data_IF_333708957142
#
_entry.id   IF_333708957142
#
_cell.length_a   1.000
_cell.length_b   1.000
_cell.length_c   1.000
_cell.angle_alpha   90.00
_cell.angle_beta   90.00
_cell.angle_gamma   90.00
#
_symmetry.space_group_name_H-M   'P 1'
#
loop_
_entity.id
_entity.type
_entity.pdbx_description
1 polymer ?
#
# COMPACT_ATOMS: atom_id res chain seq x y z
N UNK A 1 -57.24 -61.69 -2.33
CA UNK A 1 -56.80 -62.43 -3.26
C UNK A 1 -55.37 -61.45 -3.39
N UNK A 2 -54.46 -62.02 -2.56
CA UNK A 2 -52.98 -61.73 -2.17
C UNK A 2 -51.97 -62.01 -3.36
N UNK A 3 -51.40 -61.01 -3.63
CA UNK A 3 -50.47 -61.10 -4.63
C UNK A 3 -48.79 -60.57 -4.38
N UNK A 4 -48.34 -60.66 -3.50
CA UNK A 4 -46.70 -59.92 -3.50
C UNK A 4 -46.11 -60.28 -4.37
N UNK A 5 -45.34 -58.96 -4.55
CA UNK A 5 -43.98 -58.37 -5.35
C UNK A 5 -43.22 -58.28 -4.61
N UNK A 6 -41.99 -59.28 -4.29
CA UNK A 6 -40.55 -58.95 -3.60
C UNK A 6 -39.60 -58.25 -4.51
N UNK A 7 -39.11 -57.24 -4.14
CA UNK A 7 -37.99 -56.40 -4.44
C UNK A 7 -36.90 -57.10 -3.99
N UNK A 8 -35.77 -57.67 -5.32
CA UNK A 8 -34.46 -58.02 -4.73
C UNK A 8 -33.41 -56.35 -5.10
N UNK A 9 -32.71 -57.22 -3.85
CA UNK A 9 -32.08 -56.18 -3.38
C UNK A 9 -30.56 -55.98 -4.35
N UNK A 10 -29.64 -55.09 -4.47
CA UNK A 10 -28.72 -54.91 -5.69
C UNK A 10 -27.52 -55.37 -5.03
N UNK A 11 -26.86 -56.42 -5.75
CA UNK A 11 -25.67 -57.17 -5.46
C UNK A 11 -24.65 -56.22 -6.09
N UNK A 12 -23.72 -55.87 -4.33
CA UNK A 12 -22.76 -55.25 -4.48
C UNK A 12 -21.87 -56.31 -4.94
N UNK A 13 -20.66 -55.66 -5.91
CA UNK A 13 -19.46 -56.09 -6.73
C UNK A 13 -18.56 -55.51 -5.94
N UNK A 14 -17.61 -57.10 -5.77
CA UNK A 14 -16.28 -56.56 -4.85
C UNK A 14 -15.45 -55.78 -6.01
N UNK A 15 -14.67 -54.78 -5.37
CA UNK A 15 -13.40 -53.84 -5.97
C UNK A 15 -12.20 -54.96 -6.43
N UNK A 16 -11.25 -54.94 -7.20
CA UNK A 16 -10.46 -55.67 -7.37
C UNK A 16 -9.19 -54.59 -6.63
N UNK A 17 -7.80 -55.41 -6.35
CA UNK A 17 -7.00 -54.77 -6.02
C UNK A 17 -6.22 -54.31 -6.61
N UNK A 18 -6.07 -52.93 -6.06
CA UNK A 18 -4.76 -51.73 -5.99
C UNK A 18 -3.52 -52.53 -6.27
N UNK A 19 -3.06 -51.98 -7.33
CA UNK A 19 -1.77 -52.50 -7.15
C UNK A 19 -0.83 -51.42 -6.72
N UNK A 20 0.00 -52.04 -6.05
CA UNK A 20 1.23 -51.33 -5.13
C UNK A 20 1.84 -50.34 -5.80
N UNK A 21 2.07 -49.14 -5.76
CA UNK A 21 2.99 -48.34 -6.48
C UNK A 21 4.54 -48.21 -5.36
N UNK A 22 5.19 -48.63 -5.99
CA UNK A 22 6.82 -48.44 -5.45
C UNK A 22 6.71 -46.85 -4.45
N UNK A 23 6.97 -47.15 -3.53
CA UNK A 23 7.94 -45.85 -2.29
C UNK A 23 8.97 -45.43 -3.31
N UNK A 24 8.88 -43.89 -3.66
CA UNK A 24 9.80 -42.82 -3.71
C UNK A 24 10.93 -43.12 -3.41
N UNK A 25 11.96 -43.50 -3.80
CA UNK A 25 13.42 -43.53 -2.96
C UNK A 25 14.16 -42.06 -2.60
N UNK A 26 14.72 -42.21 -1.36
CA UNK A 26 14.88 -41.07 -0.26
C UNK A 26 16.16 -40.79 -1.42
N UNK A 27 16.06 -39.50 -2.04
CA UNK A 27 16.85 -38.69 -2.03
C UNK A 27 17.76 -38.41 -1.16
N UNK A 28 19.35 -38.49 -1.08
CA UNK A 28 20.00 -38.14 -0.38
C UNK A 28 20.64 -36.47 -0.30
N UNK A 29 20.37 -36.01 0.43
CA UNK A 29 20.57 -34.19 0.57
C UNK A 29 22.05 -34.23 0.28
N UNK A 30 22.93 -33.61 -0.68
CA UNK A 30 24.13 -32.98 -1.13
C UNK A 30 24.14 -32.34 -0.02
N UNK A 31 25.61 -32.37 0.79
CA UNK A 31 26.09 -31.07 1.39
C UNK A 31 26.24 -30.06 1.03
N UNK A 32 25.99 -29.10 1.36
CA UNK A 32 26.05 -27.45 0.43
C UNK A 32 27.44 -26.97 0.52
N UNK A 33 28.12 -26.22 -1.00
CA UNK A 33 29.69 -26.00 -0.93
C UNK A 33 29.69 -25.11 -0.42
N UNK A 34 31.09 -25.07 0.21
CA UNK A 34 31.05 -24.17 1.31
C UNK A 34 31.19 -22.52 0.40
N UNK A 35 30.57 -21.66 1.16
CA UNK A 35 29.95 -20.91 0.56
C UNK A 35 31.14 -19.58 0.75
N UNK A 36 31.61 -18.79 -0.56
CA UNK A 36 32.80 -17.71 -0.34
C UNK A 36 31.95 -16.85 0.02
N UNK A 37 33.06 -16.36 1.34
CA UNK A 37 33.14 -15.48 2.28
C UNK A 37 33.02 -14.38 0.87
N UNK A 38 32.12 -13.34 1.01
CA UNK A 38 31.86 -12.11 0.21
C UNK A 38 32.46 -11.29 1.82
N UNK A 39 34.05 -10.58 1.33
CA UNK A 39 34.64 -9.48 1.83
C UNK A 39 33.93 -8.15 1.99
N UNK A 40 32.98 -8.43 3.03
CA UNK A 40 32.64 -6.64 3.17
C UNK A 40 33.44 -6.13 3.15
N UNK A 41 33.65 -5.22 2.07
CA UNK A 41 35.37 -3.77 2.21
C UNK A 41 34.17 -2.96 3.03
N UNK A 42 34.62 -2.77 4.44
CA UNK A 42 34.57 -1.99 5.95
C UNK A 42 34.33 -0.44 4.89
N UNK A 43 33.31 0.01 4.62
CA UNK A 43 32.87 1.65 4.19
C UNK A 43 33.35 1.96 5.57
N UNK A 44 34.67 2.95 5.70
CA UNK A 44 35.11 3.43 6.82
C UNK A 44 34.78 5.09 6.77
N UNK A 45 33.08 5.26 7.20
CA UNK A 45 32.25 6.57 7.40
C UNK A 45 33.36 6.86 8.32
N UNK A 46 34.38 8.28 7.70
CA UNK A 46 35.03 9.10 8.83
C UNK A 46 33.94 9.83 9.99
N UNK A 47 34.14 10.30 10.84
CA UNK A 47 33.11 11.04 11.72
C UNK A 47 32.06 11.95 11.25
N UNK A 48 31.36 11.53 11.35
CA UNK A 48 30.46 12.62 10.18
C UNK A 48 30.08 14.06 11.98
N UNK A 49 30.93 15.39 11.24
CA UNK A 49 30.69 16.26 11.51
C UNK A 49 29.59 16.94 11.39
N UNK A 50 28.32 16.55 11.98
CA UNK A 50 27.11 16.68 11.54
C UNK A 50 25.98 17.42 13.05
N UNK A 51 25.99 17.14 14.16
CA UNK A 51 25.02 17.92 14.83
C UNK A 51 25.79 18.78 15.90
N UNK A 52 26.75 18.78 16.39
CA UNK A 52 27.25 19.99 17.22
C UNK A 52 27.97 21.27 16.47
N UNK A 53 28.21 21.29 15.32
CA UNK A 53 28.49 22.29 14.48
C UNK A 53 27.04 23.06 14.05
N UNK A 54 26.05 22.82 13.30
CA UNK A 54 24.61 23.08 12.96
C UNK A 54 24.30 23.89 14.40
N UNK A 55 24.25 23.59 15.51
CA UNK A 55 23.70 24.06 16.24
C UNK A 55 24.93 25.06 16.91
N UNK A 56 26.36 25.25 17.02
CA UNK A 56 27.16 26.39 16.79
C UNK A 56 27.02 27.21 16.13
N UNK A 57 26.58 27.05 15.00
CA UNK A 57 26.27 28.09 13.87
C UNK A 57 24.99 28.88 13.77
N UNK A 58 23.98 28.13 14.32
CA UNK A 58 22.80 28.61 15.18
C UNK A 58 22.92 29.38 16.08
N UNK A 59 23.53 29.22 16.83
CA UNK A 59 23.77 29.58 18.30
C UNK A 59 25.01 31.13 17.92
N UNK A 60 25.48 31.00 17.02
CA UNK A 60 26.52 31.85 16.49
C UNK A 60 26.00 33.08 15.60
N UNK A 61 24.64 32.94 14.75
CA UNK A 61 23.95 33.60 14.09
C UNK A 61 23.05 34.86 14.81
N UNK A 62 22.54 33.73 15.80
CA UNK A 62 21.19 34.03 16.95
C UNK A 62 22.57 34.99 17.80
N UNK A 63 23.45 35.13 18.32
CA UNK A 63 24.24 36.06 19.09
C UNK A 63 24.93 37.21 18.15
N UNK A 64 25.59 36.74 16.82
CA UNK A 64 25.33 38.20 15.81
C UNK A 64 24.02 38.65 16.01
N UNK A 65 23.17 38.32 15.65
CA UNK A 65 22.01 39.06 15.84
C UNK A 65 21.15 40.01 16.75
N UNK A 66 21.48 39.46 18.03
CA UNK A 66 21.97 40.24 19.36
C UNK A 66 22.76 41.14 19.50
N UNK A 67 23.95 40.93 18.98
CA UNK A 67 24.51 41.80 19.13
C UNK A 67 24.91 43.13 18.26
N UNK A 68 23.98 43.02 16.94
CA UNK A 68 23.60 43.96 16.17
C UNK A 68 22.91 44.75 16.54
N UNK A 69 21.55 44.70 17.03
CA UNK A 69 19.98 44.92 17.93
C UNK A 69 20.87 45.89 19.38
N UNK A 70 21.70 45.09 20.02
CA UNK A 70 22.06 46.05 20.98
C UNK A 70 23.21 47.17 20.65
N UNK A 71 23.85 46.78 19.82
CA UNK A 71 24.82 48.13 19.21
C UNK A 71 24.20 50.07 18.58
N UNK A 72 23.37 49.03 17.61
CA UNK A 72 21.72 49.97 17.20
C UNK A 72 21.17 50.79 18.37
N UNK A 73 20.91 50.24 19.81
CA UNK A 73 20.20 50.60 20.48
C UNK A 73 20.62 51.44 21.68
N UNK A 74 22.18 51.53 21.85
CA UNK A 74 22.83 52.21 22.45
C UNK A 74 23.22 51.65 24.00
N UNK A 75 22.56 50.29 23.87
CA UNK A 75 22.26 49.66 25.31
C UNK A 75 23.63 48.64 25.79
N UNK A 76 25.02 49.00 25.33
CA UNK A 76 25.67 48.30 26.05
C UNK A 76 26.56 48.64 26.87
N UNK A 77 26.12 49.88 27.20
CA UNK A 77 26.43 50.67 28.82
C UNK A 77 26.18 49.96 30.18
N UNK A 78 24.93 49.62 30.01
CA UNK A 78 23.74 48.54 30.98
C UNK A 78 24.31 47.41 31.01
N UNK A 79 24.82 46.83 30.14
CA UNK A 79 25.29 44.97 30.71
C UNK A 79 26.17 44.98 30.62
N UNK A 80 27.55 46.01 30.71
CA UNK A 80 28.47 46.01 30.93
C UNK A 80 28.65 46.34 33.13
N UNK A 81 27.88 46.78 33.27
CA UNK A 81 27.51 46.87 34.89
C UNK A 81 26.64 45.70 35.63
N UNK A 82 25.97 45.09 35.12
CA UNK A 82 25.32 43.88 35.23
C UNK A 82 26.07 42.60 35.30
N UNK A 83 27.06 42.71 33.98
CA UNK A 83 27.68 40.87 33.73
C UNK A 83 29.57 41.67 35.11
N UNK A 84 29.92 42.94 35.44
CA UNK A 84 30.59 43.11 36.20
C UNK A 84 30.48 42.98 37.55
N UNK A 85 28.72 43.04 37.94
CA UNK A 85 28.03 42.79 39.55
C UNK A 85 27.98 41.38 39.30
N UNK A 86 27.75 40.69 38.47
CA UNK A 86 27.35 38.73 38.56
C UNK A 86 28.88 38.15 38.91
N UNK A 87 30.28 39.06 38.19
CA UNK A 87 31.41 38.74 38.58
C UNK A 87 32.04 38.28 39.57
N UNK A 88 31.92 39.92 40.32
CA UNK A 88 32.23 40.07 41.68
C UNK A 88 31.45 39.31 43.06
N UNK A 89 30.38 38.68 42.72
CA UNK A 89 29.38 37.75 43.23
C UNK A 89 30.23 36.38 43.19
N UNK A 90 30.38 35.83 42.34
CA UNK A 90 30.85 34.90 42.25
C UNK A 90 32.36 34.37 42.72
N UNK A 91 33.48 35.71 42.85
CA UNK A 91 34.64 35.60 43.15
C UNK A 91 34.86 35.20 44.52
N UNK A 92 33.75 36.35 45.02
CA UNK A 92 33.21 36.31 46.76
C UNK A 92 32.98 34.40 46.91
N UNK A 93 31.34 33.72 46.25
CA UNK A 93 31.75 32.71 46.48
C UNK A 93 32.17 31.56 46.62
N UNK A 94 33.20 31.90 45.84
CA UNK A 94 34.65 30.74 45.21
C UNK A 94 35.60 30.75 46.74
N UNK A 95 35.51 31.86 47.87
CA UNK A 95 36.72 32.08 48.74
C UNK A 95 35.96 31.75 50.14
N UNK A 96 34.64 31.27 50.12
CA UNK A 96 34.29 30.76 51.33
C UNK A 96 34.34 29.24 51.39
N UNK A 97 35.33 28.66 52.39
CA UNK A 97 35.60 26.94 52.60
C UNK A 97 34.27 26.49 52.27
N UNK A 98 34.44 25.52 52.11
CA UNK A 98 33.10 24.49 52.00
C UNK A 98 32.28 24.12 53.28
N UNK A 99 31.29 24.53 53.35
CA UNK A 99 30.64 23.71 54.67
C UNK A 99 30.02 21.95 53.75
N UNK A 100 29.81 21.20 54.72
CA UNK A 100 29.88 19.95 54.25
C UNK A 100 28.54 19.83 53.27
N UNK A 101 28.52 20.44 52.11
CA UNK A 101 27.35 20.62 51.09
C UNK A 101 26.16 18.92 51.35
N UNK A 102 25.27 18.94 51.62
CA UNK A 102 24.93 17.98 51.63
C UNK A 102 24.92 17.23 50.06
N UNK A 103 25.70 15.84 49.89
CA UNK A 103 25.32 14.99 49.29
C UNK A 103 24.13 15.13 48.17
N UNK A 104 24.56 16.21 47.23
CA UNK A 104 23.04 15.72 46.29
C UNK A 104 23.68 14.36 45.44
N UNK A 105 22.07 14.23 46.06
CA UNK A 105 21.95 12.95 45.16
C UNK A 105 21.66 12.89 43.71
N UNK A 106 22.91 12.23 42.85
CA UNK A 106 22.94 12.99 41.89
C UNK A 106 21.66 11.87 41.39
N UNK A 107 20.76 12.51 40.96
CA UNK A 107 19.02 11.65 39.91
C UNK A 107 19.96 11.50 38.87
N UNK A 108 19.77 10.40 38.37
CA UNK A 108 20.24 9.84 37.38
C UNK A 108 19.27 10.41 36.06
N UNK A 109 20.31 10.67 34.96
CA UNK A 109 19.31 10.59 33.64
C UNK A 109 18.47 9.71 33.59
N UNK A 110 16.83 10.65 32.69
CA UNK A 110 15.63 9.71 32.60
C UNK A 110 16.17 8.05 31.82
N UNK A 111 15.61 7.34 31.79
CA UNK A 111 15.70 6.36 30.47
C UNK A 111 15.06 6.32 29.59
N UNK A 112 15.15 5.74 28.52
CA UNK A 112 14.61 6.12 26.99
C UNK A 112 14.02 4.59 26.44
N UNK A 113 12.48 5.16 26.39
CA UNK A 113 11.90 3.32 26.16
C UNK A 113 11.82 3.98 23.99
N UNK A 114 12.06 2.72 23.69
CA UNK A 114 11.76 2.80 21.98
C UNK A 114 10.59 2.91 21.76
N UNK A 115 10.37 3.40 20.60
CA UNK A 115 9.04 3.79 19.82
C UNK A 115 8.90 3.06 18.73
N UNK A 116 7.61 2.35 18.98
CA UNK A 116 7.22 0.89 17.92
C UNK A 116 6.83 2.15 16.57
N UNK A 117 7.15 1.47 15.20
CA UNK A 117 7.12 1.36 14.39
C UNK A 117 5.68 2.24 13.85
N UNK A 118 5.08 1.30 14.33
CA UNK A 118 3.43 1.29 14.36
C UNK A 118 2.93 1.51 15.93
N UNK A 119 2.10 2.45 15.87
CA UNK A 119 1.21 1.87 17.82
C UNK A 119 0.20 0.99 17.89
N UNK A 120 -0.52 0.73 16.74
CA UNK A 120 -1.72 0.03 16.80
C UNK A 120 -0.92 -1.39 17.02
N UNK A 121 -2.60 -2.49 17.54
CA UNK A 121 -1.87 -3.91 17.73
C UNK A 121 -2.60 -4.37 18.30
N UNK A 122 -3.49 -5.69 17.88
CA UNK A 122 -4.19 -6.41 18.31
C UNK A 122 -3.85 -7.61 19.28
N UNK A 123 -2.46 -7.60 19.53
CA UNK A 123 -1.79 -8.53 20.74
C UNK A 123 -2.48 -7.97 22.53
N UNK A 124 -2.56 -8.92 22.62
CA UNK A 124 -2.94 -8.19 24.22
C UNK A 124 -1.74 -7.71 25.04
N UNK A 125 -0.60 -8.01 24.61
CA UNK A 125 0.74 -7.77 25.32
C UNK A 125 1.43 -7.08 24.70
N UNK A 126 2.88 -6.55 24.70
CA UNK A 126 3.73 -5.97 23.93
C UNK A 126 4.73 -5.88 24.67
N UNK A 127 6.01 -6.19 24.07
CA UNK A 127 7.76 -5.94 24.65
C UNK A 127 8.28 -4.56 24.38
N UNK A 128 8.35 -4.04 25.74
CA UNK A 128 8.93 -2.53 25.64
C UNK A 128 10.56 -2.81 26.06
N UNK A 129 10.86 -2.39 25.24
CA UNK A 129 12.33 -2.12 24.72
C UNK A 129 12.92 -0.65 25.18
N UNK A 130 14.14 -0.59 26.01
CA UNK A 130 14.48 0.59 25.54
C UNK A 130 16.00 0.62 26.61
N UNK A 131 16.31 2.13 26.80
CA UNK A 131 18.16 1.94 27.23
C UNK A 131 17.37 2.69 28.71
N UNK A 132 19.00 2.62 29.50
CA UNK A 132 19.38 3.31 30.71
C UNK A 132 20.13 4.00 30.51
N UNK A 133 20.71 5.03 31.31
CA UNK A 133 22.36 5.69 31.04
C UNK A 133 22.96 4.79 31.54
N UNK A 134 24.60 4.66 30.68
CA UNK A 134 25.40 4.02 31.39
C UNK A 134 26.31 4.06 32.61
N UNK A 135 25.81 5.04 33.29
CA UNK A 135 26.62 5.92 34.64
C UNK A 135 25.68 4.86 35.99
N UNK A 136 24.32 3.91 35.05
CA UNK A 136 23.66 2.92 36.31
C UNK A 136 23.52 1.60 35.39
N UNK A 137 24.23 1.27 34.91
CA UNK A 137 24.69 0.02 34.27
C UNK A 137 25.12 -1.06 35.18
N UNK A 138 24.81 -2.22 35.78
CA UNK A 138 25.31 -2.89 36.77
C UNK A 138 25.06 -2.51 38.03
N UNK A 139 24.14 -1.51 38.50
CA UNK A 139 24.13 -0.65 39.57
C UNK A 139 22.98 -2.08 40.25
N UNK A 140 23.27 -2.72 41.41
CA UNK A 140 22.47 -3.63 42.75
C UNK A 140 21.09 -3.12 43.14
N UNK A 141 21.62 -1.59 42.99
CA UNK A 141 20.45 -0.76 43.88
C UNK A 141 20.01 0.10 43.44
N UNK A 142 19.79 0.03 42.07
CA UNK A 142 19.02 0.94 40.78
C UNK A 142 17.97 0.40 40.58
N UNK A 143 16.54 0.37 39.70
CA UNK A 143 15.67 -0.37 39.32
C UNK A 143 14.87 0.64 38.78
N UNK A 144 14.51 0.21 37.24
CA UNK A 144 13.83 0.39 36.48
C UNK A 144 11.92 0.69 36.58
N UNK A 145 11.55 1.46 36.98
CA UNK A 145 9.81 1.80 37.15
C UNK A 145 9.23 1.92 36.37
N UNK A 146 8.43 1.31 35.62
CA UNK A 146 7.44 1.53 34.55
C UNK A 146 6.17 2.11 35.06
N UNK A 147 5.60 3.32 34.00
CA UNK A 147 4.17 3.73 34.31
C UNK A 147 3.16 3.47 33.14
N UNK A 148 2.01 3.20 33.14
CA UNK A 148 1.38 3.25 32.38
C UNK A 148 0.34 3.98 32.35
N UNK A 149 -0.18 5.37 31.72
CA UNK A 149 -1.95 6.01 32.04
C UNK A 149 -2.56 5.22 30.65
N UNK A 150 -3.88 4.87 30.65
CA UNK A 150 -4.82 4.52 30.25
C UNK A 150 -6.03 5.54 29.81
N UNK A 151 -5.88 5.58 28.36
CA UNK A 151 -6.75 6.91 27.69
C UNK A 151 -6.67 7.95 28.50
N UNK A 152 -7.21 8.41 29.22
CA UNK A 152 -6.97 9.83 29.84
C UNK A 152 -6.67 9.89 31.62
N UNK A 153 -6.17 8.63 31.83
CA UNK A 153 -6.18 8.36 33.27
C UNK A 153 -4.88 8.81 33.71
N UNK A 154 -4.36 8.97 35.06
CA UNK A 154 -3.09 9.39 35.28
C UNK A 154 -2.35 8.53 35.64
N UNK A 155 -0.65 8.19 35.19
CA UNK A 155 0.21 7.55 35.08
C UNK A 155 0.29 6.84 36.11
N UNK A 156 -0.13 5.36 36.25
CA UNK A 156 0.26 4.45 37.72
C UNK A 156 1.79 3.82 37.42
N UNK A 157 2.21 3.04 38.47
CA UNK A 157 3.56 2.41 38.39
C UNK A 157 3.04 0.90 38.28
N UNK A 158 3.58 0.10 36.97
CA UNK A 158 3.14 -0.83 36.60
C UNK A 158 3.98 -2.35 37.32
N UNK A 159 5.14 -1.83 36.78
CA UNK A 159 6.43 -2.58 36.78
C UNK A 159 7.35 -1.91 37.74
N UNK A 160 8.41 -2.78 38.49
CA UNK A 160 10.01 -2.20 38.85
C UNK A 160 10.85 -3.37 38.56
N UNK A 161 11.43 -3.64 37.74
CA UNK A 161 12.83 -4.31 36.72
C UNK A 161 14.20 -4.08 37.09
N UNK A 162 15.07 -4.97 38.24
CA UNK A 162 16.63 -4.28 38.37
C UNK A 162 17.18 -3.52 37.14
N UNK A 163 18.21 -3.43 37.29
CA UNK A 163 18.87 -2.67 36.10
C UNK A 163 19.92 -3.69 36.03
N UNK A 164 20.02 -4.31 34.80
CA UNK A 164 20.98 -5.17 34.22
C UNK A 164 22.08 -4.59 33.59
N UNK A 165 23.27 -5.90 33.45
CA UNK A 165 23.88 -5.58 32.64
C UNK A 165 24.65 -4.75 31.21
N UNK A 166 23.63 -4.66 30.77
CA UNK A 166 23.53 -3.76 30.11
C UNK A 166 22.90 -2.36 29.96
N UNK A 167 23.13 -1.61 29.14
CA UNK A 167 22.34 -0.14 28.41
C UNK A 167 21.28 -0.51 28.17
N UNK A 168 21.07 -1.44 27.19
CA UNK A 168 19.82 -2.16 27.06
C UNK A 168 18.90 -3.32 27.45
N UNK A 169 17.78 -2.93 27.81
CA UNK A 169 16.43 -3.11 28.82
C UNK A 169 15.68 -4.13 28.05
N UNK A 170 14.93 -5.22 27.87
CA UNK A 170 13.47 -5.68 27.69
C UNK A 170 12.51 -6.26 28.49
N UNK A 171 11.38 -5.85 28.57
CA UNK A 171 10.35 -6.12 29.18
C UNK A 171 9.40 -6.91 28.55
N UNK A 172 9.12 -8.02 28.64
CA UNK A 172 8.32 -9.19 27.25
C UNK A 172 7.07 -9.00 28.21
N UNK A 173 6.19 -9.17 27.24
CA UNK A 173 4.85 -9.53 27.57
C UNK A 173 4.02 -8.39 28.76
N UNK A 174 4.39 -7.31 28.49
CA UNK A 174 3.64 -6.24 28.88
C UNK A 174 1.88 -6.23 28.56
N UNK A 175 0.74 -6.47 29.60
CA UNK A 175 -0.26 -6.14 29.04
C UNK A 175 -0.56 -4.71 28.91
N UNK A 176 -1.73 -4.78 27.93
CA UNK A 176 -2.42 -3.35 27.28
C UNK A 176 -3.65 -3.71 27.89
N UNK A 177 -4.11 -2.59 28.17
CA UNK A 177 -5.85 -2.15 28.14
C UNK A 177 -6.47 -1.98 27.00
N UNK A 178 -7.83 -1.88 26.72
CA UNK A 178 -8.21 -1.43 25.64
C UNK A 178 -7.80 -0.16 25.21
N UNK A 179 -7.71 0.22 23.79
CA UNK A 179 -7.28 1.75 23.44
C UNK A 179 -5.98 2.03 23.63
N UNK A 180 -5.69 3.14 24.45
CA UNK A 180 -4.33 3.94 23.99
C UNK A 180 -3.62 3.43 25.65
N UNK A 181 -2.66 3.44 25.81
CA UNK A 181 -1.51 3.04 26.44
C UNK A 181 -0.53 4.05 26.43
N UNK A 182 -0.08 4.56 27.19
CA UNK A 182 1.01 5.41 27.38
C UNK A 182 2.30 5.40 28.20
N UNK A 183 2.77 4.76 28.41
CA UNK A 183 4.27 4.14 29.02
C UNK A 183 5.39 5.62 29.23
N UNK A 184 5.94 5.79 29.95
CA UNK A 184 7.19 6.23 30.59
C UNK A 184 7.75 5.50 31.65
N UNK A 185 8.84 5.46 31.77
CA UNK A 185 10.19 4.96 32.60
C UNK A 185 10.55 6.03 33.56
N UNK A 186 11.14 5.72 34.71
CA UNK A 186 11.81 6.50 35.62
C UNK A 186 12.99 5.51 36.23
N UNK A 187 14.20 5.76 36.53
CA UNK A 187 15.06 5.39 37.13
C UNK A 187 15.07 5.41 38.96
N UNK A 188 14.92 4.41 39.46
CA UNK A 188 14.86 4.38 41.05
C UNK A 188 16.21 3.93 41.65
N UNK A 189 17.28 4.96 42.07
CA UNK A 189 18.15 5.03 42.82
C UNK A 189 18.16 4.53 43.90
N UNK A 190 19.10 4.31 44.50
CA UNK A 190 19.49 4.06 46.27
C UNK A 190 18.88 5.51 46.75
N UNK A 191 17.95 4.73 48.05
CA UNK A 191 17.54 5.61 49.25
C UNK A 191 15.98 6.00 48.42
N UNK A 192 15.62 5.38 46.78
CA UNK A 192 14.22 5.49 46.44
C UNK A 192 13.69 6.71 45.96
N UNK A 193 15.25 7.52 45.61
CA UNK A 193 14.93 9.09 44.54
C UNK A 193 14.66 8.35 42.97
N UNK A 194 13.69 9.04 42.61
CA UNK A 194 13.34 8.83 41.44
C UNK A 194 13.87 9.96 40.12
N UNK A 195 14.52 9.64 38.99
CA UNK A 195 14.68 10.50 37.82
C UNK A 195 13.45 11.39 37.21
N UNK A 196 13.49 11.85 36.38
CA UNK A 196 12.71 12.39 35.34
C UNK A 196 12.23 11.15 34.63
N UNK A 197 10.82 11.22 33.93
CA UNK A 197 10.17 10.54 33.47
C UNK A 197 10.45 10.60 32.01
N UNK A 198 10.77 9.42 31.11
CA UNK A 198 11.13 8.82 30.10
C UNK A 198 10.15 10.04 28.84
N UNK A 199 10.45 10.23 27.53
CA UNK A 199 9.38 10.13 26.51
C UNK A 199 8.50 9.65 27.05
N UNK A 200 7.10 9.53 26.72
CA UNK A 200 5.96 8.89 26.19
C UNK A 200 6.20 8.27 24.98
N UNK A 201 5.84 6.84 24.99
CA UNK A 201 5.71 5.66 24.32
C UNK A 201 4.44 4.89 24.05
N UNK A 202 3.88 5.60 23.24
CA UNK A 202 2.35 5.05 22.60
C UNK A 202 2.01 3.59 22.22
N UNK A 203 1.51 2.74 22.58
CA UNK A 203 0.90 1.47 22.06
C UNK A 203 -1.07 1.63 22.19
N UNK A 204 -1.66 0.91 21.00
CA UNK A 204 -2.74 1.27 20.67
C UNK A 204 -3.83 0.25 20.52
N UNK A 205 -4.58 -0.64 21.85
CA UNK A 205 -4.72 -2.23 21.51
C UNK A 205 -6.19 -1.90 21.15
N UNK A 206 -6.63 -2.43 19.81
CA UNK A 206 -7.69 -2.53 19.04
C UNK A 206 -7.78 -3.75 18.47
N UNK A 207 -8.43 -4.42 19.07
CA UNK A 207 -8.83 -6.11 18.67
C UNK A 207 -10.28 -5.93 17.91
N UNK A 208 -11.09 -5.04 17.51
CA UNK A 208 -12.16 -4.71 16.74
C UNK A 208 -11.70 -4.88 15.40
N UNK A 209 -12.54 -5.83 14.81
CA UNK A 209 -11.86 -5.87 13.22
C UNK A 209 -13.04 -5.17 12.32
N UNK A 210 -12.07 -4.74 11.12
CA UNK A 210 -12.22 -3.46 10.81
C UNK A 210 -14.20 -3.84 9.98
N UNK A 211 -14.92 -2.43 9.71
CA UNK A 211 -16.06 -3.05 8.90
C UNK A 211 -15.44 -2.86 7.64
N UNK A 212 -16.46 -3.89 6.51
CA UNK A 212 -15.93 -4.13 5.39
C UNK A 212 -17.46 -3.73 4.75
N UNK A 213 -17.55 -3.11 3.35
CA UNK A 213 -18.94 -3.01 2.75
C UNK A 213 -18.15 -2.91 1.57
N UNK A 214 -18.67 -3.53 0.60
CA UNK A 214 -18.29 -3.35 -1.09
C UNK A 214 -19.85 -2.43 -1.28
N UNK A 215 -19.60 -1.78 -1.80
CA UNK A 215 -20.48 -0.84 -2.53
C UNK A 215 -20.86 -0.93 -4.02
N UNK A 216 -20.04 -1.07 -4.73
CA UNK A 216 -20.01 -1.16 -5.95
C UNK A 216 -18.95 -2.60 -6.40
N UNK A 217 -19.36 -3.45 -7.30
CA UNK A 217 -20.82 -4.03 -7.60
C UNK A 217 -21.39 -4.22 -6.36
N UNK A 218 -22.33 -4.59 -6.86
CA UNK A 218 -23.20 -5.69 -5.58
C UNK A 218 -23.74 -7.01 -5.93
N UNK A 219 -23.56 -7.94 -4.89
CA UNK A 219 -23.70 -9.90 -5.35
C UNK A 219 -24.13 -9.83 -6.04
N UNK A 220 -24.18 -10.55 -7.64
CA UNK A 220 -25.28 -10.95 -8.28
C UNK A 220 -25.23 -9.72 -9.62
N UNK A 221 -24.82 -8.86 -9.56
CA UNK A 221 -24.25 -7.95 -10.77
C UNK A 221 -23.90 -8.98 -12.10
N UNK A 222 -23.57 -8.66 -13.44
CA UNK A 222 -23.62 -8.89 -14.64
C UNK A 222 -22.59 -7.61 -14.72
N UNK A 223 -20.94 -7.94 -14.92
CA UNK A 223 -20.16 -7.41 -15.68
C UNK A 223 -19.85 -7.55 -17.35
N UNK A 224 -19.92 -6.97 -18.23
CA UNK A 224 -19.37 -7.35 -19.40
C UNK A 224 -17.62 -7.18 -19.48
N UNK A 225 -17.03 -6.41 -18.74
CA UNK A 225 -15.78 -6.50 -19.22
C UNK A 225 -14.88 -7.49 -18.28
N UNK A 226 -13.68 -7.48 -19.08
CA UNK A 226 -12.59 -8.11 -18.49
C UNK A 226 -12.36 -8.30 -17.34
N UNK A 227 -12.31 -6.92 -16.58
CA UNK A 227 -12.04 -6.67 -15.38
C UNK A 227 -12.98 -6.10 -14.56
N UNK A 228 -13.15 -6.46 -13.23
CA UNK A 228 -14.32 -4.98 -12.02
C UNK A 228 -13.47 -4.18 -11.55
N UNK A 229 -14.13 -3.48 -11.23
CA UNK A 229 -13.72 -2.44 -10.21
C UNK A 229 -14.49 -3.02 -8.76
N UNK A 230 -13.83 -2.79 -7.82
CA UNK A 230 -14.62 -3.25 -6.65
C UNK A 230 -14.41 -2.11 -5.91
N UNK A 231 -15.28 -1.28 -5.47
CA UNK A 231 -15.60 -0.12 -4.53
C UNK A 231 -16.00 -0.22 -3.46
N UNK A 232 -15.72 0.38 -2.43
CA UNK A 232 -16.07 0.55 -1.21
C UNK A 232 -15.59 0.95 0.09
N UNK A 233 -15.87 0.69 1.45
CA UNK A 233 -15.53 1.03 2.46
C UNK A 233 -15.08 0.68 3.60
N UNK A 234 -14.20 0.83 3.93
CA UNK A 234 -13.67 -0.10 5.61
C UNK A 234 -12.75 1.05 6.52
N UNK A 235 -12.12 0.19 7.22
CA UNK A 235 -11.67 1.18 8.27
C UNK A 235 -10.10 1.83 7.70
N UNK A 236 -10.23 3.41 7.78
CA UNK A 236 -8.89 3.98 7.20
C UNK A 236 -7.50 3.31 7.15
N UNK A 237 -6.82 3.66 6.44
CA UNK A 237 -5.32 2.92 6.54
C UNK A 237 -5.39 1.02 5.95
N UNK A 238 -6.38 0.87 6.29
CA UNK A 238 -6.65 -1.20 6.07
C UNK A 238 -6.09 -1.50 4.77
N UNK A 239 -5.11 -2.43 4.82
CA UNK A 239 -4.63 -3.23 3.69
C UNK A 239 -5.75 -3.88 3.27
N UNK A 240 -5.71 -3.71 1.62
CA UNK A 240 -6.92 -4.36 1.25
C UNK A 240 -6.16 -5.59 -0.34
N UNK A 241 -7.03 -6.78 0.13
CA UNK A 241 -6.50 -7.07 -0.87
C UNK A 241 -7.86 -8.07 -1.64
N UNK A 242 -8.20 -8.19 -2.33
CA UNK A 242 -8.98 -9.32 -3.19
C UNK A 242 -8.73 -10.18 -4.24
N UNK A 243 -9.47 -11.61 -4.18
CA UNK A 243 -9.01 -12.92 -4.63
C UNK A 243 -9.94 -13.48 -5.36
N UNK A 244 -10.26 -13.56 -6.68
CA UNK A 244 -10.98 -14.43 -7.48
C UNK A 244 -10.69 -15.99 -7.34
N UNK A 245 -11.91 -16.01 -6.42
CA UNK A 245 -11.88 -17.72 -6.06
C UNK A 245 -11.95 -18.64 -7.13
N UNK A 246 -12.79 -18.24 -8.30
CA UNK A 246 -13.40 -19.05 -9.44
C UNK A 246 -11.54 -18.94 -10.38
N UNK A 247 -10.94 -18.06 -10.63
CA UNK A 247 -9.44 -17.78 -11.44
C UNK A 247 -7.91 -17.52 -10.83
N UNK A 248 -8.77 -17.40 -9.45
CA UNK A 248 -7.22 -17.28 -8.44
C UNK A 248 -6.32 -15.63 -8.90
N UNK A 249 -7.16 -15.03 -9.56
CA UNK A 249 -6.43 -13.78 -9.96
C UNK A 249 -6.69 -13.03 -8.29
N UNK A 250 -5.68 -12.37 -8.45
CA UNK A 250 -5.18 -11.49 -6.78
C UNK A 250 -5.12 -9.88 -7.13
N UNK A 251 -5.46 -9.19 -6.53
CA UNK A 251 -4.95 -7.86 -6.49
C UNK A 251 -5.01 -7.55 -4.89
N UNK A 252 -4.00 -6.68 -4.81
CA UNK A 252 -3.65 -6.01 -3.45
C UNK A 252 -3.28 -4.22 -3.69
N UNK A 253 -3.82 -3.48 -2.47
CA UNK A 253 -4.23 -2.09 -2.52
C UNK A 253 -4.37 -1.61 -0.89
N UNK A 254 -4.60 -0.47 -1.12
CA UNK A 254 -4.80 0.10 0.42
C UNK A 254 -6.51 0.82 0.27
N UNK A 255 -6.78 1.02 1.62
CA UNK A 255 -8.27 1.92 1.72
C UNK A 255 -7.50 3.27 2.45
N UNK A 256 -7.73 4.48 2.05
CA UNK A 256 -7.26 5.54 2.33
C UNK A 256 -7.41 6.43 3.64
N UNK A 257 -7.40 7.13 3.61
CA UNK A 257 -7.29 7.94 5.52
C UNK A 257 -8.89 7.59 5.94
N UNK A 258 -10.05 8.01 5.17
CA UNK A 258 -11.58 7.67 5.41
C UNK A 258 -11.82 6.32 5.42
N UNK A 259 -11.04 5.54 4.47
CA UNK A 259 -11.23 3.94 4.53
C UNK A 259 -11.94 3.97 2.87
N UNK A 260 -12.04 4.62 2.52
CA UNK A 260 -12.35 4.28 0.95
C UNK A 260 -11.11 3.27 -0.11
N UNK A 261 -12.01 2.41 -0.55
CA UNK A 261 -10.74 1.70 -1.89
C UNK A 261 -11.49 1.73 -2.83
N UNK A 262 -10.83 1.17 -4.08
CA UNK A 262 -11.36 0.90 -5.24
C UNK A 262 -9.61 -0.19 -5.71
N UNK A 263 -10.32 -1.16 -6.03
CA UNK A 263 -9.67 -2.68 -6.55
C UNK A 263 -9.82 -2.83 -7.81
N UNK A 264 -9.21 -2.71 -8.80
CA UNK A 264 -9.31 -3.39 -10.33
C UNK A 264 -9.09 -5.12 -10.48
N UNK A 265 -9.99 -6.10 -10.34
CA UNK A 265 -9.61 -7.47 -10.30
C UNK A 265 -10.33 -8.05 -11.55
N UNK A 266 -9.40 -8.78 -12.26
CA UNK A 266 -9.54 -9.81 -13.55
C UNK A 266 -11.22 -10.55 -13.23
N UNK A 267 -12.02 -10.66 -14.17
CA UNK A 267 -12.80 -11.68 -13.86
C UNK A 267 -12.93 -13.02 -15.40
N UNK A 268 -13.03 -13.89 -15.16
CA UNK A 268 -13.11 -14.82 -16.05
C UNK A 268 -14.62 -15.07 -16.43
N UNK A 269 -14.97 -15.79 -17.81
CA UNK A 269 -16.44 -16.26 -18.12
C UNK A 269 -17.60 -16.46 -17.16
N UNK A 270 -18.89 -16.38 -16.94
CA UNK A 270 -19.75 -17.08 -16.15
C UNK A 270 -19.46 -16.25 -14.94
N UNK A 271 -19.47 -17.52 -13.58
CA UNK A 271 -19.72 -16.66 -12.35
C UNK A 271 -18.32 -16.88 -12.03
N UNK A 272 -18.14 -15.36 -11.56
CA UNK A 272 -16.93 -15.41 -10.26
C UNK A 272 -17.43 -14.90 -8.79
N UNK A 273 -16.30 -15.85 -8.03
CA UNK A 273 -16.84 -15.87 -6.72
C UNK A 273 -15.39 -14.72 -6.03
N UNK A 274 -15.65 -13.54 -5.85
CA UNK A 274 -15.06 -12.83 -4.88
C UNK A 274 -14.71 -12.73 -3.97
N UNK A 275 -13.74 -13.10 -3.28
CA UNK A 275 -13.17 -12.91 -1.52
C UNK A 275 -12.94 -11.37 -1.79
N UNK A 276 -12.97 -10.69 -0.92
CA UNK A 276 -12.20 -8.89 -0.08
C UNK A 276 -11.75 -9.02 1.02
N UNK A 277 -10.73 -8.41 1.36
CA UNK A 277 -10.37 -8.67 2.48
C UNK A 277 -9.58 -7.38 2.84
N UNK A 278 -9.68 -7.14 4.36
CA UNK A 278 -9.43 -5.90 5.09
C UNK A 278 -8.40 -6.20 6.25
N UNK A 279 -7.37 -5.33 5.72
CA UNK A 279 -6.71 -5.70 7.43
C UNK A 279 -6.17 -4.52 7.95
N UNK A 280 -6.74 -3.93 8.79
CA UNK A 280 -6.74 -2.66 9.63
C UNK A 280 -5.20 -2.24 10.15
N UNK A 281 -5.00 -0.93 10.76
CA UNK A 281 -3.62 -0.96 11.57
C UNK A 281 -3.24 -1.74 11.94
N UNK A 282 -4.01 -2.30 13.04
CA UNK A 282 -3.62 -3.12 14.28
C UNK A 282 -3.39 -4.81 13.85
N UNK A 283 -3.86 -4.94 13.04
CA UNK A 283 -3.87 -6.67 12.15
C UNK A 283 -5.30 -7.47 12.19
N UNK A 284 -6.34 -6.43 12.79
CA UNK A 284 -7.79 -6.94 12.48
C UNK A 284 -7.97 -7.60 11.21
N UNK A 285 -8.24 -8.81 10.81
CA UNK A 285 -8.67 -9.22 9.65
C UNK A 285 -10.57 -9.20 9.38
N UNK A 286 -10.88 -8.83 8.03
CA UNK A 286 -12.25 -8.78 7.86
C UNK A 286 -12.60 -9.00 6.30
N UNK A 287 -13.05 -10.47 6.32
CA UNK A 287 -13.53 -11.13 4.88
C UNK A 287 -14.89 -10.77 4.41
N UNK A 288 -15.47 -10.51 3.22
CA UNK A 288 -16.59 -10.20 2.28
C UNK A 288 -16.43 -10.90 1.17
N UNK A 289 -17.32 -11.94 0.98
CA UNK A 289 -17.37 -12.58 -0.16
C UNK A 289 -18.44 -11.86 -1.09
N UNK A 290 -18.33 -11.49 -2.61
CA UNK A 290 -19.30 -11.55 -3.52
C UNK A 290 -19.25 -12.30 -4.42
N UNK A 291 -20.58 -12.69 -5.43
CA UNK A 291 -20.66 -13.61 -6.54
C UNK A 291 -20.89 -12.13 -7.77
N UNK A 292 -20.32 -12.53 -8.70
CA UNK A 292 -20.56 -11.51 -10.11
C UNK A 292 -20.19 -12.45 -11.12
N UNK A 293 -20.99 -11.92 -12.34
CA UNK A 293 -21.23 -12.99 -13.72
C UNK A 293 -20.84 -11.98 -14.40
N UNK A 294 -19.33 -12.39 -15.12
CA UNK A 294 -19.26 -12.14 -16.33
C UNK A 294 -20.26 -12.45 -17.27
N UNK A 295 -21.06 -11.26 -18.10
CA UNK A 295 -22.21 -11.97 -19.26
C UNK A 295 -21.15 -11.75 -20.62
N UNK A 296 -22.13 -12.12 -21.40
CA UNK A 296 -21.91 -12.63 -22.81
C UNK A 296 -21.72 -11.83 -23.81
N UNK A 297 -22.16 -10.44 -23.75
CA UNK A 297 -22.42 -9.07 -24.38
C UNK A 297 -20.79 -8.77 -24.98
N UNK A 298 -21.11 -8.88 -26.30
CA UNK A 298 -19.62 -8.42 -26.98
C UNK A 298 -19.80 -6.95 -27.67
N UNK A 299 -18.41 -6.19 -27.56
CA UNK A 299 -18.31 -5.20 -28.50
C UNK A 299 -18.87 -5.24 -29.66
N UNK A 300 -19.74 -4.35 -30.13
CA UNK A 300 -19.98 -4.08 -31.70
C UNK A 300 -19.61 -3.25 -32.25
N UNK A 301 -19.22 -3.31 -33.68
CA UNK A 301 -18.56 -1.97 -34.78
C UNK A 301 -19.65 -2.06 -35.79
N UNK A 302 -19.69 -0.71 -36.21
CA UNK A 302 -20.86 -0.70 -37.27
C UNK A 302 -19.83 0.25 -38.35
N UNK A 303 -19.40 -0.08 -39.25
CA UNK A 303 -18.60 0.73 -40.38
C UNK A 303 -19.65 1.11 -41.13
N UNK A 304 -19.65 2.63 -41.92
CA UNK A 304 -20.19 2.93 -42.78
C UNK A 304 -19.16 3.60 -44.09
N UNK A 305 -20.07 4.10 -45.20
CA UNK A 305 -18.62 5.12 -45.90
C UNK A 305 -19.52 6.24 -46.59
N UNK A 306 -19.31 7.16 -47.19
CA UNK A 306 -20.12 8.00 -47.61
C UNK A 306 -20.75 8.32 -49.58
N UNK A 307 -20.58 6.55 -49.79
CA UNK A 307 -21.34 6.33 -50.83
C UNK A 307 -20.99 4.65 -50.98
N UNK A 308 -21.59 3.83 -51.60
CA UNK A 308 -21.68 2.14 -51.10
C UNK A 308 -21.30 2.31 -53.31
N UNK A 309 -21.88 3.07 -53.95
CA UNK A 309 -21.38 2.85 -55.47
C UNK A 309 -21.02 4.64 -56.17
N UNK A 310 -19.74 3.65 -57.40
CA UNK A 310 -19.09 4.78 -58.37
C UNK A 310 -18.67 4.25 -59.11
N UNK A 311 -18.33 5.32 -60.72
CA UNK A 311 -18.63 5.16 -61.30
C UNK A 311 -17.02 4.94 -62.11
N UNK A 312 -16.15 4.26 -62.30
CA UNK A 312 -14.94 4.25 -62.95
C UNK A 312 -14.66 5.52 -63.39
N UNK A 313 -15.65 5.91 -64.36
CA UNK A 313 -15.15 7.15 -64.80
C UNK A 313 -14.76 8.81 -63.77
N UNK A 314 -15.24 8.77 -62.71
CA UNK A 314 -15.57 9.43 -61.70
C UNK A 314 -14.40 9.14 -60.82
N UNK A 315 -13.31 8.17 -60.88
CA UNK A 315 -12.01 8.28 -60.15
C UNK A 315 -10.81 8.68 -60.63
N UNK A 316 -9.89 9.38 -59.84
CA UNK A 316 -10.23 9.30 -58.75
C UNK A 316 -11.15 10.30 -57.51
N UNK A 317 -11.58 9.06 -56.70
CA UNK A 317 -12.61 9.67 -55.78
C UNK A 317 -12.86 9.34 -54.21
N UNK A 318 -12.52 10.70 -53.32
CA UNK A 318 -12.34 11.12 -52.17
C UNK A 318 -14.06 10.11 -51.50
N UNK A 319 -13.32 9.12 -50.43
CA UNK A 319 -14.58 8.56 -49.90
C UNK A 319 -14.17 8.84 -48.25
N UNK A 320 -15.11 8.82 -47.44
CA UNK A 320 -15.03 9.10 -46.16
C UNK A 320 -15.88 8.05 -45.30
N UNK A 321 -15.06 6.87 -44.62
CA UNK A 321 -15.22 5.94 -43.85
C UNK A 321 -15.72 6.22 -42.23
N UNK A 322 -16.33 5.91 -41.73
CA UNK A 322 -16.87 5.86 -40.45
C UNK A 322 -16.96 4.57 -39.56
N UNK A 323 -16.82 4.46 -38.61
CA UNK A 323 -16.92 3.43 -37.69
C UNK A 323 -17.73 3.64 -36.09
N UNK A 324 -18.90 3.21 -35.94
CA UNK A 324 -19.68 3.35 -34.61
C UNK A 324 -19.01 2.22 -33.94
N UNK A 325 -18.93 2.36 -32.64
CA UNK A 325 -18.25 1.02 -31.67
C UNK A 325 -19.16 1.51 -30.35
N UNK A 326 -19.55 0.49 -29.84
CA UNK A 326 -20.60 0.46 -28.30
C UNK A 326 -19.96 -0.37 -28.14
N UNK A 327 -20.17 -0.66 -26.72
CA UNK A 327 -19.26 -1.51 -25.39
C UNK A 327 -20.06 -2.76 -25.60
N UNK A 328 -20.46 -3.99 -24.78
CA UNK A 328 -21.39 -4.95 -24.41
C UNK A 328 -22.57 -4.23 -24.29
N UNK A 329 -22.81 -3.22 -23.21
CA UNK A 329 -24.08 -3.02 -23.11
C UNK A 329 -24.38 -1.98 -23.54
N UNK A 330 -24.22 -1.41 -25.03
CA UNK A 330 -25.09 -0.76 -25.89
C UNK A 330 -24.42 0.64 -26.14
N UNK A 331 -23.76 1.27 -25.29
CA UNK A 331 -22.88 2.63 -24.84
C UNK A 331 -22.28 2.77 -25.55
N UNK A 332 -21.81 3.80 -26.31
CA UNK A 332 -20.97 4.73 -27.27
C UNK A 332 -19.75 4.79 -26.05
N UNK A 333 -18.31 3.89 -27.47
CA UNK A 333 -17.42 3.19 -26.69
C UNK A 333 -15.90 4.14 -27.02
N UNK A 334 -15.77 5.68 -26.14
CA UNK A 334 -14.52 5.94 -26.34
C UNK A 334 -13.17 5.78 -26.34
N UNK A 335 -12.13 5.70 -27.03
CA UNK A 335 -10.86 5.72 -27.34
C UNK A 335 -10.52 4.01 -27.54
N UNK A 336 -11.54 3.12 -27.87
CA UNK A 336 -10.84 2.16 -28.70
C UNK A 336 -10.23 2.38 -29.87
N UNK A 337 -9.44 1.60 -30.03
CA UNK A 337 -8.34 1.52 -30.90
C UNK A 337 -9.00 1.07 -32.65
N UNK A 338 -8.87 1.59 -33.54
CA UNK A 338 -9.05 0.90 -34.58
C UNK A 338 -8.29 1.53 -35.88
N UNK A 339 -8.54 0.46 -36.42
CA UNK A 339 -7.67 0.18 -38.14
C UNK A 339 -8.31 -0.01 -38.83
N UNK A 340 -8.87 0.79 -40.33
CA UNK A 340 -9.54 0.71 -41.21
C UNK A 340 -8.18 -0.09 -42.71
N UNK A 341 -8.75 -0.84 -43.44
CA UNK A 341 -8.52 -1.25 -44.33
C UNK A 341 -9.32 -1.33 -45.67
N UNK A 342 -8.46 -1.11 -46.79
CA UNK A 342 -9.65 -0.81 -47.77
C UNK A 342 -8.95 -1.65 -49.07
N UNK A 343 -9.60 -3.15 -49.47
CA UNK A 343 -8.84 -3.70 -50.60
C UNK A 343 -9.78 -3.19 -51.63
N UNK A 344 -9.16 -2.77 -52.58
CA UNK A 344 -9.64 -2.12 -54.16
C UNK A 344 -9.02 -2.81 -55.59
N UNK A 345 -9.77 -2.89 -56.16
CA UNK A 345 -9.59 -4.00 -57.43
C UNK A 345 -8.48 -3.26 -58.00
N UNK A 346 -7.55 -4.07 -58.24
CA UNK A 346 -6.77 -3.14 -59.54
C UNK A 346 -5.29 -2.86 -58.69
N UNK A 347 -5.50 -2.50 -57.60
CA UNK A 347 -4.58 -1.48 -57.12
C UNK A 347 -4.09 -2.14 -55.55
N UNK A 348 -2.67 -1.48 -55.18
CA UNK A 348 -2.47 -1.92 -53.79
C UNK A 348 -3.53 -1.54 -52.46
N UNK A 349 -3.83 -2.13 -51.32
CA UNK A 349 -4.45 -1.86 -50.25
C UNK A 349 -4.53 -1.09 -49.24
N UNK A 350 -5.05 0.31 -49.03
CA UNK A 350 -5.22 1.14 -48.38
C UNK A 350 -5.42 0.74 -47.36
N UNK A 351 -4.27 1.31 -45.87
CA UNK A 351 -4.15 0.92 -44.85
C UNK A 351 -4.15 2.76 -44.09
N UNK A 352 -5.56 2.53 -42.81
CA UNK A 352 -4.99 4.01 -42.11
C UNK A 352 -4.05 3.62 -40.90
N UNK A 353 -3.55 4.77 -40.50
CA UNK A 353 -2.74 4.57 -39.11
C UNK A 353 -4.17 4.11 -38.16
N UNK A 354 -3.25 3.70 -36.86
CA UNK A 354 -4.03 3.08 -35.63
C UNK A 354 -5.02 4.48 -35.12
N UNK A 355 -6.16 4.90 -35.47
CA UNK A 355 -7.09 6.05 -35.23
C UNK A 355 -8.17 5.59 -33.60
N UNK A 356 -7.95 7.03 -32.93
CA UNK A 356 -9.38 6.47 -31.25
C UNK A 356 -10.56 7.25 -32.36
N UNK A 357 -11.04 6.06 -31.45
CA UNK A 357 -12.73 6.42 -30.76
C UNK A 357 -12.57 7.98 -30.52
N UNK A 358 -14.04 8.77 -30.96
CA UNK A 358 -14.27 9.98 -30.00
C UNK A 358 -15.36 9.55 -28.93
N UNK A 359 -15.49 10.46 -27.96
CA UNK A 359 -16.40 9.91 -26.98
C UNK A 359 -17.85 9.25 -27.05
N UNK A 360 -18.06 10.03 -28.89
CA UNK A 360 -19.06 9.56 -28.46
C UNK A 360 -19.56 8.09 -29.71
N UNK A 361 -18.04 7.35 -29.75
CA UNK A 361 -17.81 5.31 -30.00
C UNK A 361 -17.19 6.11 -31.45
N UNK A 362 -17.29 7.30 -32.50
CA UNK A 362 -16.76 7.19 -33.67
C UNK A 362 -15.62 7.44 -33.97
N UNK A 363 -14.99 6.67 -34.58
CA UNK A 363 -13.92 7.09 -35.55
C UNK A 363 -13.81 7.17 -37.14
N UNK A 364 -13.33 7.93 -38.17
CA UNK A 364 -13.55 8.45 -39.14
C UNK A 364 -12.05 8.62 -40.12
N UNK A 365 -12.33 8.11 -41.21
CA UNK A 365 -11.12 7.71 -42.48
C UNK A 365 -10.76 8.44 -43.25
N UNK A 366 -10.80 9.27 -43.66
CA UNK A 366 -10.60 9.86 -45.12
C UNK A 366 -9.66 9.31 -45.65
N UNK A 367 -9.93 8.85 -47.56
CA UNK A 367 -9.01 8.49 -48.16
C UNK A 367 -9.76 8.58 -49.88
N UNK A 368 -8.92 7.92 -50.39
CA UNK A 368 -9.05 8.14 -51.83
C UNK A 368 -8.87 6.79 -52.84
N UNK A 369 -10.22 6.88 -53.49
CA UNK A 369 -10.14 5.64 -53.96
C UNK A 369 -9.63 5.70 -55.66
N UNK A 370 -8.35 5.06 -55.87
CA UNK A 370 -7.18 5.87 -56.55
C UNK A 370 -7.89 5.69 -58.36
N UNK A 371 -7.26 6.29 -59.56
CA UNK A 371 -7.73 6.24 -61.20
C UNK A 371 -7.01 4.65 -61.52
N UNK A 372 -6.72 4.41 -61.07
CA UNK A 372 -5.83 2.90 -61.67
C UNK A 372 -6.80 1.62 -61.08
N UNK A 373 -8.12 2.08 -59.82
CA UNK A 373 -9.04 1.13 -59.69
C UNK A 373 -9.98 0.37 -60.79
N UNK A 374 -10.20 -0.77 -60.75
CA UNK A 374 -10.73 -1.80 -61.97
C UNK A 374 -12.48 -2.17 -61.23
N UNK A 375 -13.30 -1.70 -61.82
CA UNK A 375 -14.75 -2.34 -61.78
C UNK A 375 -14.45 -4.22 -60.99
N UNK A 376 -15.67 -4.09 -60.29
CA UNK A 376 -15.54 -4.56 -58.80
C UNK A 376 -15.84 -4.22 -57.34
N UNK A 377 -16.05 -4.62 -56.43
CA UNK A 377 -15.92 -4.78 -55.23
C UNK A 377 -14.90 -4.36 -54.64
N UNK A 378 -15.03 -2.94 -53.61
CA UNK A 378 -13.63 -2.68 -52.71
C UNK A 378 -14.29 -2.95 -51.57
N UNK A 379 -13.60 -3.65 -50.35
CA UNK A 379 -13.75 -4.48 -49.51
C UNK A 379 -12.92 -3.65 -48.01
N UNK A 380 -14.05 -2.79 -47.59
CA UNK A 380 -13.80 -2.07 -46.04
C UNK A 380 -13.93 -2.98 -45.01
N UNK A 381 -12.75 -3.38 -44.52
CA UNK A 381 -12.40 -4.35 -43.52
C UNK A 381 -12.06 -2.89 -41.99
N UNK A 382 -12.68 -2.92 -41.24
CA UNK A 382 -12.86 -1.93 -39.96
C UNK A 382 -11.93 -3.47 -38.26
N UNK A 383 -11.04 -2.89 -37.81
CA UNK A 383 -10.71 -4.08 -36.92
C UNK A 383 -10.57 -2.91 -35.20
N UNK A 384 -11.36 -3.17 -34.48
CA UNK A 384 -11.27 -2.38 -32.90
C UNK A 384 -10.94 -3.04 -32.40
N UNK A 385 -10.03 -2.69 -31.45
CA UNK A 385 -9.62 -3.20 -30.10
C UNK A 385 -9.89 -2.59 -29.23
N UNK A 386 -9.51 -2.91 -27.80
CA UNK A 386 -10.17 -2.60 -26.79
C UNK A 386 -9.57 -3.48 -25.56
N UNK A 387 -8.80 -2.80 -24.45
CA UNK A 387 -8.39 -3.67 -23.67
C UNK A 387 -9.66 -4.35 -22.63
N UNK A 388 -10.32 -3.84 -22.40
CA UNK A 388 -11.45 -4.11 -21.63
C UNK A 388 -12.63 -5.26 -22.16
N UNK A 389 -12.86 -4.98 -23.28
CA UNK A 389 -13.70 -5.71 -24.07
C UNK A 389 -13.47 -6.90 -25.23
N UNK A 390 -11.99 -6.68 -25.56
CA UNK A 390 -11.54 -7.61 -26.49
C UNK A 390 -11.65 -7.06 -27.51
N UNK A 391 -11.84 -7.44 -28.64
CA UNK A 391 -11.73 -7.00 -30.49
C UNK A 391 -12.94 -7.24 -31.21
N UNK A 392 -13.16 -6.31 -32.15
CA UNK A 392 -14.17 -7.12 -33.43
C UNK A 392 -13.98 -6.33 -34.57
N UNK A 393 -14.62 -6.59 -35.25
CA UNK A 393 -13.94 -6.46 -36.55
C UNK A 393 -15.67 -6.45 -37.90
N UNK A 394 -15.66 -5.68 -38.59
CA UNK A 394 -16.60 -5.44 -39.42
C UNK A 394 -16.37 -4.91 -40.59
N UNK A 395 -17.82 -4.59 -41.81
CA UNK A 395 -17.06 -4.92 -43.18
C UNK A 395 -18.04 -4.25 -43.82
N UNK A 396 -18.16 -3.55 -44.54
CA UNK A 396 -18.98 -2.91 -45.73
C UNK A 396 -18.17 -3.12 -47.18
N UNK A 397 -18.96 -3.29 -48.24
CA UNK A 397 -18.44 -3.05 -49.55
C UNK A 397 -18.65 -1.69 -50.47
N UNK A 398 -17.47 -0.94 -50.98
CA UNK A 398 -17.99 -0.17 -52.10
C UNK A 398 -17.76 -0.61 -53.66
N UNK A 399 -18.78 -0.59 -54.41
CA UNK A 399 -18.99 -1.55 -55.54
C UNK A 399 -18.35 -0.07 -56.62
N UNK A 400 -17.39 -0.60 -57.33
CA UNK A 400 -16.35 0.64 -58.95
C UNK A 400 -17.43 -0.37 -60.35
N UNK A 401 -18.28 0.39 -60.52
CA UNK A 401 -19.05 -0.14 -61.86
C UNK A 401 -18.44 0.81 -62.71
N UNK A 402 -19.40 0.42 -64.14
CA UNK A 402 -18.71 1.08 -65.42
C UNK A 402 -19.37 2.31 -65.59
#
# INVERSE_FOLDING_TARGET
MTTRHGGRAPQVRPRPPSNGRPAPAKVRARPPAPGRLAQHRRVDRGPGIALPFRALLALLVVALGVGVLLAATGGLGKVAATVGSAFSGFVTDLTKAPSPSPTTVVVADSPVLETPDEPYTNQPTVDLVGHVPQAVVGSSDTRIRIYVAVGKGDPGPVLDIPVGTSPRFLIPGVELSPGTNMFTATIIGPGGVESDRSPVVTYILDVTKPRLVISSPKSGAVVNARTVKLVGQTQGRSAMSARNLTTNATVAGAADEKGAFGLILPIGTGVNQIEVDAVDPAGNENKVTIAIRRGTGALTANVSASFYQVKVSKLPEAVTLAVSVTDPDGRALGNASVTFTVAVPGVPAIASSVLKTSASGTATFKTTIPKGATTGQCSVTVIVQTKDFGDTTDRTVITIVK
#
